data_IF_410700450304
#
_entry.id   IF_410700450304
#
_cell.length_a   1.000
_cell.length_b   1.000
_cell.length_c   1.000
_cell.angle_alpha   90.00
_cell.angle_beta   90.00
_cell.angle_gamma   90.00
#
_symmetry.space_group_name_H-M   'P 1'
#
loop_
_entity.id
_entity.type
_entity.pdbx_description
1 polymer ?
#
# COMPACT_ATOMS: atom_id res chain seq x y z
N UNK A 1 24.33 36.06 -12.02
CA UNK A 1 24.84 35.18 -12.62
C UNK A 1 24.17 33.66 -12.53
N UNK A 2 23.53 33.08 -13.47
CA UNK A 2 22.59 32.22 -13.49
C UNK A 2 23.98 30.55 -13.27
N UNK A 3 22.62 29.89 -12.44
CA UNK A 3 23.49 28.26 -12.38
C UNK A 3 22.51 27.08 -12.84
N UNK A 4 22.44 26.61 -13.75
CA UNK A 4 21.90 25.41 -13.67
C UNK A 4 21.97 24.31 -13.21
N UNK A 5 21.31 23.63 -13.07
CA UNK A 5 20.82 22.42 -12.12
C UNK A 5 20.17 21.10 -13.12
N UNK A 6 21.24 20.48 -13.03
CA UNK A 6 20.75 18.94 -13.70
C UNK A 6 19.95 17.95 -13.09
N UNK A 7 18.76 18.36 -13.69
CA UNK A 7 17.56 17.09 -12.77
C UNK A 7 17.74 16.01 -13.55
N UNK A 8 18.52 14.63 -13.73
CA UNK A 8 18.82 13.62 -14.04
C UNK A 8 17.37 12.53 -13.64
N UNK A 9 16.50 12.53 -14.57
CA UNK A 9 15.40 11.22 -13.79
C UNK A 9 16.12 10.40 -14.85
N UNK A 10 15.90 8.99 -14.11
CA UNK A 10 16.44 8.04 -14.95
C UNK A 10 14.99 7.63 -15.17
N UNK A 11 14.38 7.62 -16.84
CA UNK A 11 13.68 7.26 -17.53
C UNK A 11 14.09 7.01 -18.93
N UNK A 12 14.17 6.03 -19.87
CA UNK A 12 13.71 5.59 -20.93
C UNK A 12 13.45 6.62 -21.61
N UNK A 13 13.39 8.23 -21.73
CA UNK A 13 13.34 9.23 -22.77
C UNK A 13 14.35 10.43 -21.98
N UNK A 14 15.13 10.54 -22.83
CA UNK A 14 16.28 12.01 -22.24
C UNK A 14 15.62 12.77 -22.64
N UNK A 15 14.28 13.30 -22.16
CA UNK A 15 14.30 14.77 -22.00
C UNK A 15 14.59 15.50 -20.71
N UNK A 16 15.84 16.06 -21.14
CA UNK A 16 16.90 17.00 -19.97
C UNK A 16 16.01 18.12 -19.77
N UNK A 17 15.28 18.15 -18.96
CA UNK A 17 14.50 19.34 -18.76
C UNK A 17 15.48 20.24 -17.53
N UNK A 18 16.11 21.49 -18.10
CA UNK A 18 17.48 22.18 -17.66
C UNK A 18 16.03 23.47 -16.74
N UNK A 19 15.75 23.39 -15.11
CA UNK A 19 15.23 24.77 -14.27
C UNK A 19 16.40 25.76 -14.79
N UNK A 20 15.85 26.53 -14.92
CA UNK A 20 16.66 27.54 -14.79
C UNK A 20 16.41 28.70 -13.30
N UNK A 21 17.15 28.58 -12.16
CA UNK A 21 16.71 29.04 -10.99
C UNK A 21 17.27 30.60 -10.97
N UNK A 22 16.70 31.18 -10.45
CA UNK A 22 17.42 32.86 -9.95
C UNK A 22 17.76 32.34 -8.45
N UNK A 23 19.39 32.70 -8.02
CA UNK A 23 20.02 32.45 -6.98
C UNK A 23 19.15 32.82 -5.70
N UNK A 24 18.84 34.02 -5.68
CA UNK A 24 17.72 34.47 -4.56
C UNK A 24 16.33 33.39 -4.05
N UNK A 25 15.96 32.49 -4.72
CA UNK A 25 15.39 31.25 -4.60
C UNK A 25 15.57 30.24 -4.40
N UNK A 26 17.25 29.51 -4.88
CA UNK A 26 17.57 28.62 -4.89
C UNK A 26 17.67 28.10 -3.81
N UNK A 27 18.06 28.03 -2.34
CA UNK A 27 17.77 27.21 -1.37
C UNK A 27 15.88 27.26 -1.39
N UNK A 28 15.44 27.85 -1.48
CA UNK A 28 14.20 27.80 -1.20
C UNK A 28 13.11 26.57 -2.44
N UNK A 29 14.16 26.65 -3.79
CA UNK A 29 13.81 25.25 -4.62
C UNK A 29 14.30 24.45 -4.11
N UNK A 30 15.43 24.58 -3.73
CA UNK A 30 15.78 22.83 -3.39
C UNK A 30 15.19 22.65 -2.17
N UNK A 31 15.04 22.59 -1.02
CA UNK A 31 14.21 22.07 0.01
C UNK A 31 13.27 21.93 -0.80
N UNK A 32 11.91 22.39 -1.82
CA UNK A 32 10.95 22.25 -2.50
C UNK A 32 11.06 20.79 -2.97
N UNK A 33 12.40 20.49 -4.04
CA UNK A 33 12.74 19.71 -4.80
C UNK A 33 12.90 18.54 -3.59
N UNK A 34 13.77 18.73 -2.57
CA UNK A 34 14.02 17.51 -1.84
C UNK A 34 12.63 17.25 -0.73
N UNK A 35 12.10 18.11 -0.43
CA UNK A 35 10.62 17.54 -0.25
C UNK A 35 10.10 16.39 -1.22
N UNK A 36 9.65 17.04 -2.31
CA UNK A 36 9.20 16.58 -3.41
C UNK A 36 10.07 14.84 -3.71
N UNK A 37 11.08 14.81 -3.83
CA UNK A 37 11.19 13.19 -3.11
C UNK A 37 11.44 13.10 -1.86
N UNK A 38 11.47 13.19 -1.23
CA UNK A 38 10.78 12.64 0.22
C UNK A 38 9.67 12.08 0.26
N UNK A 39 8.77 12.89 -0.65
CA UNK A 39 7.17 12.56 -0.99
C UNK A 39 7.35 11.19 -1.61
N UNK A 40 7.86 10.94 -2.77
CA UNK A 40 8.35 10.08 -4.18
C UNK A 40 8.53 8.94 -3.32
N UNK A 41 9.75 9.07 -2.72
CA UNK A 41 10.16 8.13 -1.74
C UNK A 41 9.02 7.45 -0.57
N UNK A 42 8.72 7.99 0.27
CA UNK A 42 6.94 7.95 0.97
C UNK A 42 5.99 6.78 0.01
N UNK A 43 5.53 7.50 -0.65
CA UNK A 43 4.31 6.71 -2.07
C UNK A 43 5.15 5.62 -2.52
N UNK A 44 5.96 5.94 -2.87
CA UNK A 44 6.40 4.23 -3.59
C UNK A 44 7.02 3.41 -2.97
N UNK A 45 7.21 3.47 -1.23
CA UNK A 45 7.05 2.73 -0.48
C UNK A 45 5.55 2.41 0.29
N UNK A 46 4.92 3.39 0.19
CA UNK A 46 3.12 2.53 0.35
C UNK A 46 2.66 1.68 -0.49
N UNK A 47 2.95 2.13 -1.79
CA UNK A 47 2.33 0.83 -2.52
C UNK A 47 2.85 -0.30 -2.56
N UNK A 48 4.18 -0.44 -2.45
CA UNK A 48 4.92 -1.61 -2.38
C UNK A 48 4.33 -2.01 -1.00
N UNK A 49 3.81 -1.53 -0.14
CA UNK A 49 3.23 -2.14 1.29
C UNK A 49 1.74 -2.34 0.49
N UNK A 50 0.80 -1.71 -0.13
CA UNK A 50 -0.44 -2.27 -0.53
C UNK A 50 -0.34 -4.02 -0.59
N UNK A 51 0.36 -3.84 -1.52
CA UNK A 51 0.65 -5.23 -2.31
C UNK A 51 1.15 -6.79 -1.20
N UNK A 52 1.96 -6.05 -0.32
CA UNK A 52 2.67 -6.99 1.16
C UNK A 52 1.62 -7.28 1.83
N UNK A 53 0.32 -6.60 2.32
CA UNK A 53 -0.54 -6.46 3.37
C UNK A 53 -1.08 -7.79 3.21
N UNK A 54 -1.55 -8.23 2.42
CA UNK A 54 -2.47 -9.57 2.00
C UNK A 54 -1.56 -11.05 2.58
N UNK A 55 -0.51 -10.90 1.73
CA UNK A 55 0.37 -11.83 2.02
C UNK A 55 0.91 -11.77 3.51
N UNK A 56 1.34 -10.70 3.50
CA UNK A 56 1.53 -10.72 5.21
C UNK A 56 0.39 -11.07 6.42
N UNK A 57 -0.59 -10.54 6.13
CA UNK A 57 -1.26 -11.00 7.01
C UNK A 57 -1.56 -12.67 7.02
N UNK A 58 -2.11 -13.08 5.62
CA UNK A 58 -2.31 -14.45 5.75
C UNK A 58 -1.27 -15.64 6.07
N UNK A 59 -0.17 -14.70 5.44
CA UNK A 59 1.11 -15.83 6.43
C UNK A 59 1.07 -15.61 7.61
N UNK A 60 0.72 -14.69 8.32
CA UNK A 60 0.51 -15.11 10.10
C UNK A 60 -0.54 -15.59 10.50
N UNK A 61 -1.72 -15.41 10.04
CA UNK A 61 -3.12 -16.17 10.51
C UNK A 61 -2.57 -17.63 10.00
N UNK A 62 -1.91 -18.24 9.39
CA UNK A 62 -1.29 -19.62 8.68
C UNK A 62 -0.47 -20.03 10.38
N UNK A 63 0.40 -19.06 10.64
CA UNK A 63 1.69 -19.58 11.77
C UNK A 63 0.21 -19.25 12.69
N UNK A 64 -0.18 -18.71 13.26
CA UNK A 64 -1.12 -18.60 14.19
C UNK A 64 -2.48 -19.41 14.52
N UNK A 65 -2.53 -20.36 13.04
CA UNK A 65 -3.82 -21.50 13.21
C UNK A 65 -2.62 -22.86 13.55
N UNK A 66 -1.84 -22.87 12.95
CA UNK A 66 -1.22 -23.46 13.32
C UNK A 66 -0.69 -23.86 14.97
N UNK A 67 -0.45 -22.52 15.57
CA UNK A 67 -0.34 -22.45 17.24
C UNK A 67 -1.15 -23.36 17.88
N UNK A 68 -2.53 -22.75 17.30
CA UNK A 68 -3.67 -22.87 17.88
C UNK A 68 -4.48 -24.10 17.86
N UNK A 69 -3.37 -25.11 16.86
CA UNK A 69 -3.90 -26.46 16.46
C UNK A 69 -5.10 -26.51 16.04
N UNK A 70 -5.69 -25.60 14.95
CA UNK A 70 -6.88 -25.78 13.75
C UNK A 70 -6.10 -26.24 12.83
N UNK A 71 -6.23 -27.50 12.79
CA UNK A 71 -5.90 -28.79 11.92
C UNK A 71 -6.64 -28.25 10.39
N UNK A 72 -7.97 -28.70 10.64
CA UNK A 72 -8.60 -28.02 9.29
C UNK A 72 -8.51 -26.79 8.50
N UNK A 73 -8.38 -25.89 9.08
CA UNK A 73 -8.08 -24.55 8.73
C UNK A 73 -6.44 -24.43 7.67
N UNK A 74 -5.56 -25.48 8.80
CA UNK A 74 -3.97 -24.89 8.09
C UNK A 74 -3.95 -26.21 7.16
N UNK A 75 -4.71 -27.20 7.13
CA UNK A 75 -4.99 -28.03 5.98
C UNK A 75 -5.15 -27.39 4.66
N UNK A 76 -6.64 -26.45 4.76
CA UNK A 76 -7.20 -25.61 4.02
C UNK A 76 -6.17 -24.49 3.14
N UNK A 77 -5.65 -24.11 4.00
CA UNK A 77 -4.37 -23.12 3.47
C UNK A 77 -3.41 -23.62 2.90
N UNK A 78 -2.69 -24.68 3.56
CA UNK A 78 -1.90 -25.92 2.90
C UNK A 78 -2.29 -25.92 1.24
N UNK A 79 -3.69 -26.58 1.08
CA UNK A 79 -4.10 -26.70 0.05
C UNK A 79 -4.24 -25.94 -0.97
N UNK A 80 -4.44 -24.22 -0.80
CA UNK A 80 -4.70 -22.94 -1.48
C UNK A 80 -2.72 -22.93 -1.88
N UNK A 81 -2.03 -23.00 -1.54
CA UNK A 81 -0.38 -22.92 -1.60
C UNK A 81 -0.02 -24.10 -2.76
N UNK A 82 -0.75 -25.38 -2.51
CA UNK A 82 -0.49 -26.60 -3.13
C UNK A 82 -0.26 -26.42 -4.14
N UNK A 83 -1.20 -25.77 -5.40
CA UNK A 83 -1.49 -25.54 -6.83
C UNK A 83 -0.83 -24.37 -7.21
N UNK A 84 0.05 -23.52 -6.47
CA UNK A 84 1.04 -22.65 -6.80
C UNK A 84 2.24 -23.18 -7.68
N UNK A 85 2.58 -22.59 -8.76
CA UNK A 85 3.85 -22.94 -9.64
C UNK A 85 5.15 -22.38 -8.97
N UNK A 86 4.87 -20.91 -8.49
CA UNK A 86 5.52 -20.28 -7.67
C UNK A 86 6.60 -20.80 -6.54
N UNK A 87 8.38 -20.93 -6.99
CA UNK A 87 8.70 -21.83 -5.94
C UNK A 87 8.46 -21.11 -4.44
N UNK A 88 8.30 -19.96 -4.19
CA UNK A 88 8.37 -19.59 -2.99
C UNK A 88 6.71 -19.90 -2.17
N UNK A 89 5.84 -20.40 -3.31
CA UNK A 89 4.26 -20.47 -2.75
C UNK A 89 3.42 -19.43 -2.15
N UNK A 90 4.07 -18.33 -2.32
CA UNK A 90 3.19 -17.24 -1.25
C UNK A 90 1.82 -16.74 -0.99
N UNK A 91 1.06 -16.36 0.09
CA UNK A 91 0.04 -16.31 -0.25
C UNK A 91 -0.16 -14.93 -0.43
N UNK A 92 -1.55 -14.87 -1.62
CA UNK A 92 -1.98 -13.69 -2.38
C UNK A 92 -3.37 -13.35 -1.81
N UNK A 93 -3.48 -11.72 -2.77
CA UNK A 93 -5.39 -11.69 -2.93
C UNK A 93 -6.52 -12.80 -3.26
N UNK A 94 -5.92 -13.62 -4.06
CA UNK A 94 -6.20 -13.99 -5.03
C UNK A 94 -6.79 -15.72 -3.95
N UNK A 95 -6.05 -15.85 -2.81
CA UNK A 95 -6.67 -16.71 -2.18
C UNK A 95 -7.22 -16.77 -1.08
N UNK A 96 -7.36 -15.47 -0.25
CA UNK A 96 -8.13 -14.40 0.34
C UNK A 96 -9.43 -14.98 -0.23
N UNK A 97 -9.50 -14.26 -1.39
CA UNK A 97 -10.89 -14.30 -2.01
C UNK A 97 -11.51 -15.41 -2.34
N UNK A 98 -10.60 -16.33 -2.25
CA UNK A 98 -10.87 -18.05 -1.75
C UNK A 98 -11.66 -18.49 -1.16
N UNK A 99 -11.13 -17.73 0.14
CA UNK A 99 -12.04 -17.97 1.73
C UNK A 99 -12.87 -17.39 1.62
N UNK A 100 -13.43 -16.34 1.06
CA UNK A 100 -14.46 -15.59 0.86
C UNK A 100 -15.55 -15.98 -0.19
N UNK A 101 -15.65 -16.72 -1.46
CA UNK A 101 -16.44 -16.50 -2.49
C UNK A 101 -17.50 -17.58 -2.36
N UNK A 102 -18.51 -17.26 -3.22
CA UNK A 102 -19.35 -17.84 -2.93
C UNK A 102 -19.33 -18.87 -3.80
N UNK A 103 -18.27 -19.69 -4.59
CA UNK A 103 -18.57 -20.78 -5.84
C UNK A 103 -18.99 -22.17 -5.31
N UNK A 104 -20.67 -21.93 -6.04
CA UNK A 104 -21.33 -22.91 -5.98
C UNK A 104 -20.71 -24.38 -6.21
N UNK A 105 -19.56 -24.83 -6.43
CA UNK A 105 -19.31 -26.07 -6.87
C UNK A 105 -18.27 -26.20 -6.07
N UNK A 106 -18.47 -26.12 -4.72
CA UNK A 106 -17.77 -26.48 -3.58
C UNK A 106 -18.50 -28.12 -2.71
N UNK A 107 -17.81 -29.26 -3.37
CA UNK A 107 -17.98 -30.42 -2.70
C UNK A 107 -18.52 -30.13 -1.01
N UNK A 108 -19.98 -30.60 -0.35
CA UNK A 108 -20.29 -30.22 0.81
C UNK A 108 -19.74 -29.89 2.27
N UNK A 109 -18.61 -30.92 2.10
CA UNK A 109 -17.51 -31.28 3.14
C UNK A 109 -16.61 -29.89 3.09
N UNK A 110 -16.11 -29.36 1.98
CA UNK A 110 -15.42 -27.96 1.51
C UNK A 110 -16.04 -26.93 2.15
N UNK A 111 -17.41 -26.96 2.53
CA UNK A 111 -18.32 -25.87 2.79
C UNK A 111 -17.59 -25.23 3.94
N UNK A 112 -18.05 -26.51 4.70
CA UNK A 112 -17.68 -26.11 6.17
C UNK A 112 -16.35 -25.63 6.36
N UNK A 113 -15.38 -26.38 6.35
CA UNK A 113 -13.95 -25.92 6.60
C UNK A 113 -13.83 -24.51 5.97
N UNK A 114 -14.52 -24.16 4.95
CA UNK A 114 -14.37 -23.01 4.48
C UNK A 114 -14.65 -21.82 5.55
N UNK A 115 -16.02 -22.32 5.87
CA UNK A 115 -16.72 -21.20 6.95
C UNK A 115 -15.80 -21.36 8.39
N UNK A 116 -15.29 -22.53 8.88
CA UNK A 116 -14.84 -22.54 9.92
C UNK A 116 -13.17 -21.49 9.46
N UNK A 117 -12.73 -21.42 8.51
CA UNK A 117 -11.78 -20.82 7.93
C UNK A 117 -12.10 -19.43 8.08
N UNK A 118 -13.18 -19.04 7.71
CA UNK A 118 -13.82 -17.42 7.55
C UNK A 118 -13.92 -16.77 9.10
N UNK A 119 -14.56 -17.69 9.75
CA UNK A 119 -14.81 -17.32 11.16
C UNK A 119 -13.21 -17.21 12.01
N UNK A 120 -12.18 -18.34 11.78
CA UNK A 120 -10.99 -18.14 12.18
C UNK A 120 -10.24 -16.99 11.49
N UNK A 121 -10.39 -16.53 10.52
CA UNK A 121 -9.50 -15.25 10.07
C UNK A 121 -10.69 -14.34 10.43
N UNK A 122 -11.40 -13.93 10.93
CA UNK A 122 -11.95 -12.61 11.56
C UNK A 122 -11.60 -12.60 13.36
N UNK A 123 -11.62 -13.92 13.80
CA UNK A 123 -11.19 -14.24 15.69
C UNK A 123 -9.39 -13.70 15.26
N UNK A 124 -8.60 -14.01 14.23
CA UNK A 124 -7.71 -13.85 13.58
C UNK A 124 -7.14 -12.17 13.74
N UNK A 125 -7.77 -11.34 12.79
CA UNK A 125 -7.58 -9.90 12.72
C UNK A 125 -8.26 -9.23 13.87
N UNK A 126 -9.28 -9.71 14.63
CA UNK A 126 -9.84 -9.24 16.00
C UNK A 126 -8.68 -9.11 17.10
N UNK A 127 -8.67 -10.32 17.37
CA UNK A 127 -8.13 -10.41 18.51
C UNK A 127 -6.17 -10.51 18.21
N UNK A 128 -5.18 -11.04 17.16
CA UNK A 128 -4.03 -11.51 17.34
C UNK A 128 -3.50 -10.85 15.94
N UNK A 129 -4.04 -10.11 15.31
CA UNK A 129 -3.15 -9.57 14.19
C UNK A 129 -1.99 -8.59 14.46
N UNK A 130 -2.93 -7.80 15.24
CA UNK A 130 -1.73 -6.45 15.92
C UNK A 130 -0.57 -6.98 16.55
N UNK A 131 -0.86 -8.13 17.19
CA UNK A 131 0.31 -8.60 18.24
C UNK A 131 1.42 -9.43 17.33
N UNK A 132 0.70 -9.75 16.20
CA UNK A 132 1.34 -10.66 15.20
C UNK A 132 2.29 -9.43 14.74
N UNK A 133 2.04 -8.37 14.09
CA UNK A 133 2.83 -7.38 13.44
C UNK A 133 3.77 -7.00 14.58
N UNK A 134 3.44 -6.60 15.71
CA UNK A 134 4.23 -6.36 16.79
C UNK A 134 5.45 -7.10 17.54
N UNK A 135 5.21 -8.72 17.29
CA UNK A 135 6.18 -9.56 17.43
C UNK A 135 7.13 -10.08 16.33
N UNK A 136 6.96 -9.42 14.68
CA UNK A 136 7.48 -9.80 13.57
C UNK A 136 8.50 -8.98 13.85
N UNK A 137 10.10 -10.07 13.82
CA UNK A 137 11.41 -9.46 14.05
C UNK A 137 11.62 -8.73 13.05
N UNK A 138 10.71 -9.56 11.52
CA UNK A 138 11.66 -8.58 10.02
C UNK A 138 10.67 -7.31 10.00
N UNK A 139 9.96 -6.61 10.55
CA UNK A 139 9.30 -5.22 10.61
C UNK A 139 10.30 -4.68 11.43
N UNK A 140 11.23 -4.04 11.26
CA UNK A 140 12.26 -3.46 12.62
C UNK A 140 11.69 -1.81 12.41
N UNK A 141 11.23 -1.11 11.17
CA UNK A 141 10.72 0.25 11.60
C UNK A 141 9.31 0.39 12.45
N UNK A 142 9.65 0.58 13.22
CA UNK A 142 8.37 0.89 14.13
C UNK A 142 7.02 1.64 13.52
N UNK A 143 7.18 2.67 12.43
CA UNK A 143 6.25 3.20 11.78
C UNK A 143 5.85 2.53 10.27
N UNK A 144 7.08 1.57 10.13
CA UNK A 144 6.22 0.30 8.61
C UNK A 144 5.31 -0.70 10.09
N UNK A 145 5.65 -1.11 10.87
CA UNK A 145 4.23 -1.69 11.68
C UNK A 145 3.46 -0.99 12.00
N UNK A 146 3.26 0.08 12.30
CA UNK A 146 2.05 0.98 12.39
C UNK A 146 1.03 0.74 10.82
N UNK A 147 1.64 1.12 9.89
CA UNK A 147 2.06 0.98 8.91
C UNK A 147 0.42 -0.29 8.35
N UNK A 148 1.14 -1.17 8.99
CA UNK A 148 0.49 -2.59 8.68
C UNK A 148 -1.06 -3.11 9.96
N UNK A 149 -0.64 -2.19 11.06
CA UNK A 149 -1.60 -2.35 11.84
C UNK A 149 -2.45 -1.32 11.22
N UNK A 150 -2.45 -0.36 10.74
CA UNK A 150 -3.73 0.53 10.24
C UNK A 150 -4.13 -0.29 8.88
N UNK A 151 -3.85 -1.78 8.63
CA UNK A 151 -4.61 -1.95 7.54
C UNK A 151 -5.37 -2.85 8.34
N UNK A 152 -5.59 -3.34 9.53
CA UNK A 152 -6.11 -4.38 9.91
C UNK A 152 -7.87 -3.64 10.38
N UNK A 153 -8.14 -2.82 10.34
CA UNK A 153 -9.20 -2.40 10.76
C UNK A 153 -10.58 -2.52 9.09
N UNK A 154 -9.41 -1.73 8.19
CA UNK A 154 -9.23 -2.04 6.55
C UNK A 154 -10.04 -3.81 6.36
N UNK A 155 -9.18 -4.63 6.59
CA UNK A 155 -9.46 -5.81 6.28
C UNK A 155 -10.84 -6.51 6.89
N UNK A 156 -11.27 -5.97 8.28
CA UNK A 156 -11.80 -6.54 8.94
C UNK A 156 -13.22 -5.46 8.02
N UNK A 157 -13.38 -4.11 7.76
CA UNK A 157 -14.68 -3.24 7.40
C UNK A 157 -14.83 -4.97 5.93
N UNK A 158 -14.14 -5.13 5.20
CA UNK A 158 -14.35 -5.94 4.12
C UNK A 158 -15.03 -7.30 4.13
N UNK A 159 -15.22 -7.90 5.75
CA UNK A 159 -15.46 -8.63 5.40
C UNK A 159 -17.56 -8.74 5.51
N UNK A 160 -17.11 -7.57 6.18
CA UNK A 160 -19.27 -7.14 5.96
C UNK A 160 -19.79 -6.70 4.58
N UNK A 161 -18.88 -7.04 3.32
CA UNK A 161 -19.35 -6.61 1.85
C UNK A 161 -20.15 -7.75 1.60
N UNK A 162 -20.87 -7.08 0.57
CA UNK A 162 -21.23 -9.02 -0.40
C UNK A 162 -20.21 -9.50 -0.72
N UNK A 163 -19.15 -9.15 -1.35
CA UNK A 163 -17.88 -9.33 -1.92
C UNK A 163 -16.60 -9.27 -1.32
N UNK A 164 -16.07 -10.28 -0.21
CA UNK A 164 -15.36 -9.60 0.51
C UNK A 164 -13.95 -9.57 -0.35
N UNK A 165 -12.87 -8.68 0.00
CA UNK A 165 -11.89 -8.90 -0.09
C UNK A 165 -11.47 -8.42 -1.94
N UNK A 166 -12.83 -8.12 -2.87
CA UNK A 166 -13.00 -7.87 -4.22
C UNK A 166 -12.26 -6.89 -4.66
N UNK A 167 -12.43 -5.63 -4.16
CA UNK A 167 -11.80 -4.72 -4.14
C UNK A 167 -11.08 -3.33 -3.34
N UNK A 168 -10.66 -4.86 -2.18
CA UNK A 168 -9.47 -4.10 -1.34
C UNK A 168 -8.74 -3.20 -2.10
N UNK A 169 -8.01 -3.82 -3.00
CA UNK A 169 -6.43 -2.96 -3.31
C UNK A 169 -7.17 -1.73 -4.92
N UNK A 170 -8.43 -2.06 -5.22
CA UNK A 170 -9.22 -1.13 -6.17
C UNK A 170 -9.38 0.11 -5.28
N UNK A 171 -9.95 -0.05 -3.92
CA UNK A 171 -10.31 1.14 -3.54
C UNK A 171 -9.40 1.68 -2.77
N UNK A 172 -7.83 1.50 -2.95
CA UNK A 172 -6.98 2.19 -2.73
C UNK A 172 -6.24 2.98 -3.95
N UNK A 173 -7.07 2.75 -4.87
CA UNK A 173 -6.64 3.42 -6.14
C UNK A 173 -7.18 5.33 -5.45
N UNK A 174 -6.23 5.70 -5.50
CA UNK A 174 -6.28 6.99 -4.75
C UNK A 174 -7.42 7.81 -5.20
N UNK A 175 -8.40 8.01 -4.72
CA UNK A 175 -8.78 9.16 -4.54
C UNK A 175 -7.87 10.17 -3.55
N UNK A 176 -7.15 11.16 -3.83
CA UNK A 176 -6.03 11.50 -3.52
C UNK A 176 -5.81 11.32 -1.75
N UNK A 177 -4.53 11.00 -1.41
CA UNK A 177 -4.37 11.90 -0.84
C UNK A 177 -5.14 12.31 0.64
N UNK A 178 -4.95 11.23 1.84
CA UNK A 178 -5.94 11.73 2.84
C UNK A 178 -4.54 12.72 3.84
N UNK A 179 -4.69 13.85 3.04
CA UNK A 179 -3.96 14.58 3.97
C UNK A 179 -4.63 15.00 5.04
N UNK A 180 -3.72 14.54 6.30
CA UNK A 180 -3.81 15.09 7.87
C UNK A 180 -3.26 16.22 7.35
N UNK A 181 -4.67 17.23 7.22
CA UNK A 181 -4.55 18.65 7.25
C UNK A 181 -4.26 19.47 8.50
N UNK A 182 -2.39 19.16 8.29
CA UNK A 182 -1.56 20.29 9.16
C UNK A 182 -0.92 21.38 8.39
N UNK A 183 -2.58 22.49 8.39
CA UNK A 183 -2.42 24.03 8.51
C UNK A 183 -1.96 24.15 6.99
N UNK A 184 -2.97 24.46 5.88
CA UNK A 184 -3.19 25.42 4.86
C UNK A 184 -3.14 26.88 4.63
N UNK A 185 -2.74 27.42 6.21
CA UNK A 185 -2.71 28.37 6.03
C UNK A 185 -1.47 28.71 6.21
N UNK A 186 -0.27 28.66 5.51
CA UNK A 186 0.82 29.03 4.92
C UNK A 186 1.51 29.24 4.04
N UNK A 187 0.79 29.11 2.97
CA UNK A 187 0.85 29.06 1.82
C UNK A 187 0.69 30.73 1.51
N UNK A 188 1.91 31.24 1.52
CA UNK A 188 2.33 33.01 1.01
C UNK A 188 1.90 33.07 0.24
N UNK A 189 1.08 34.40 -0.19
CA UNK A 189 0.32 34.98 -1.21
C UNK A 189 1.65 35.83 -2.17
N UNK A 190 1.61 34.93 -3.22
CA UNK A 190 2.21 35.60 -4.30
C UNK A 190 1.74 36.55 -5.02
N UNK A 191 0.67 37.46 -4.23
CA UNK A 191 0.32 38.54 -5.19
C UNK A 191 1.55 39.12 -5.94
N UNK A 192 1.24 39.34 -6.84
CA UNK A 192 1.44 40.49 -7.91
C UNK A 192 2.96 41.27 -8.17
N UNK A 193 3.99 40.62 -9.23
CA UNK A 193 3.92 41.29 -10.44
C UNK A 193 4.85 40.45 -11.26
N UNK A 194 4.44 41.04 -12.73
CA UNK A 194 5.26 41.31 -13.89
C UNK A 194 5.81 39.76 -14.40
N UNK A 195 4.57 39.19 -15.19
CA UNK A 195 4.79 38.45 -16.44
C UNK A 195 4.12 39.01 -17.51
N UNK A 196 5.08 40.21 -17.88
CA UNK A 196 4.89 40.54 -19.34
C UNK A 196 5.39 39.66 -20.34
N UNK A 197 4.04 39.04 -20.74
CA UNK A 197 4.13 38.12 -22.18
C UNK A 197 4.60 39.31 -23.38
N UNK A 198 5.92 38.96 -23.34
CA UNK A 198 6.43 39.14 -25.01
C UNK A 198 6.10 37.95 -25.72
N UNK A 199 4.70 38.47 -26.62
CA UNK A 199 4.35 37.80 -28.33
C UNK A 199 5.56 38.59 -29.12
N UNK A 200 6.32 38.16 -30.00
CA UNK A 200 6.82 38.31 -30.81
C UNK A 200 6.36 37.30 -31.77
N UNK A 201 5.47 37.11 -32.29
CA UNK A 201 5.63 37.18 -33.70
C UNK A 201 6.52 37.57 -34.92
N UNK A 202 6.79 36.84 -35.62
CA UNK A 202 7.27 36.90 -36.97
C UNK A 202 8.91 37.74 -37.20
N UNK A 203 9.42 36.70 -37.86
CA UNK A 203 10.25 36.84 -38.88
C UNK A 203 9.89 35.56 -39.71
#
# INVERSE_FOLDING_TARGET
MIQEINLSQESNNEQKVSLIIDKKNLDLTLKFIEQLKEMRIQSSNLDTLKRRVVPFFMNQFYHWAVDNRLQSVVNYLKELKKSKESQQKKFELGDLKKLFSNQQLIIQGQQQIRKQARDAWQQFLEGYAVSSVMKNSKIKCPQNKQNYINYIPLLIEELNQIFPYNKLLSKYKSNQDYYIDINANQMISFENNSLSLIDRSLK
#
